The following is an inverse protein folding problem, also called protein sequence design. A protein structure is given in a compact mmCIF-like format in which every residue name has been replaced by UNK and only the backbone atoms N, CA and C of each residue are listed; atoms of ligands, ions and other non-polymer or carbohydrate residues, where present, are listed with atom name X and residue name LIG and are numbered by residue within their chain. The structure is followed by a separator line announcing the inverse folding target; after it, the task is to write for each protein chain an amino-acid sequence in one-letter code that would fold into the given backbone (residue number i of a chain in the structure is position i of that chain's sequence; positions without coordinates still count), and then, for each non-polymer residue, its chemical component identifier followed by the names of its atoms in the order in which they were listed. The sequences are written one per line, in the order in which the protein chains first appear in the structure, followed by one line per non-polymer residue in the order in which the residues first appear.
data_IF_216862999665
#
_entry.id   IF_216862999665
#
_cell.length_a   1.000
_cell.length_b   1.000
_cell.length_c   1.000
_cell.angle_alpha   90.00
_cell.angle_beta   90.00
_cell.angle_gamma   90.00
#
_symmetry.space_group_name_H-M   'P 1'
#
loop_
_entity.id
_entity.type
_entity.pdbx_description
1 polymer ?
#
# COMPACT_ATOMS: atom_id res chain seq x y z
N UNK A 1 -0.72 -3.73 -43.86
CA UNK A 1 -1.22 -4.84 -42.98
C UNK A 1 -1.75 -4.50 -41.92
N UNK A 2 -2.95 -5.50 -41.60
CA UNK A 2 -3.90 -4.98 -40.74
C UNK A 2 -3.31 -5.93 -39.39
N UNK A 3 -2.63 -5.04 -38.47
CA UNK A 3 -2.28 -6.14 -37.22
C UNK A 3 -3.02 -6.56 -36.21
N UNK A 4 -2.93 -8.31 -36.73
CA UNK A 4 -4.42 -8.87 -35.72
C UNK A 4 -3.94 -8.80 -34.50
N UNK A 5 -4.75 -8.14 -33.68
CA UNK A 5 -5.12 -8.19 -31.99
C UNK A 5 -5.57 -9.79 -31.66
N UNK A 6 -4.39 -10.20 -30.85
CA UNK A 6 -4.03 -11.73 -30.35
C UNK A 6 -5.19 -11.00 -28.67
N UNK A 7 -6.49 -11.47 -28.92
CA UNK A 7 -7.10 -11.83 -27.66
C UNK A 7 -7.11 -13.27 -26.88
N UNK A 8 -5.88 -12.68 -25.60
CA UNK A 8 -5.46 -13.41 -24.86
C UNK A 8 -6.71 -13.78 -24.05
N UNK A 9 -7.21 -15.28 -24.19
CA UNK A 9 -8.29 -15.37 -23.03
C UNK A 9 -7.51 -15.96 -21.67
N UNK A 10 -8.09 -14.84 -21.29
CA UNK A 10 -8.15 -15.05 -19.35
C UNK A 10 -8.76 -16.59 -19.17
N UNK A 11 -7.97 -17.69 -19.33
CA UNK A 11 -7.89 -18.62 -18.37
C UNK A 11 -8.15 -18.33 -16.92
N UNK A 12 -8.85 -18.14 -16.23
CA UNK A 12 -9.30 -18.28 -14.78
C UNK A 12 -8.79 -18.99 -14.22
N UNK A 13 -7.63 -19.10 -14.00
CA UNK A 13 -6.57 -20.22 -13.35
C UNK A 13 -6.82 -19.57 -11.70
N UNK A 14 -8.04 -19.89 -10.71
CA UNK A 14 -8.43 -20.48 -9.38
C UNK A 14 -7.29 -21.08 -8.85
N UNK A 15 -5.96 -20.11 -8.36
CA UNK A 15 -5.10 -20.53 -7.36
C UNK A 15 -5.66 -21.29 -6.00
N UNK A 16 -6.13 -22.32 -5.60
CA UNK A 16 -6.40 -22.84 -4.51
C UNK A 16 -4.87 -22.97 -3.78
N UNK A 17 -4.80 -21.53 -2.75
CA UNK A 17 -3.53 -21.82 -1.39
C UNK A 17 -4.17 -22.80 -0.91
N UNK A 18 -3.17 -23.08 -0.37
CA UNK A 18 -3.54 -24.03 0.89
C UNK A 18 -3.40 -23.59 2.27
N UNK A 19 -4.48 -23.05 2.79
CA UNK A 19 -4.72 -21.94 3.69
C UNK A 19 -4.52 -22.73 5.03
N UNK A 20 -3.46 -22.24 5.91
CA UNK A 20 -2.92 -22.96 7.35
C UNK A 20 -4.37 -23.00 8.02
N UNK A 21 -4.59 -23.87 8.72
CA UNK A 21 -5.51 -24.03 9.28
C UNK A 21 -5.70 -23.56 10.52
N UNK A 22 -5.13 -21.91 10.91
CA UNK A 22 -5.23 -21.64 12.21
C UNK A 22 -6.07 -20.46 11.98
N UNK A 23 -7.42 -20.12 12.73
CA UNK A 23 -8.49 -19.27 13.48
C UNK A 23 -8.33 -18.17 12.38
N UNK A 24 -7.70 -17.53 11.51
CA UNK A 24 -7.75 -15.96 10.84
C UNK A 24 -7.96 -16.31 9.54
N UNK A 25 -8.90 -15.76 8.96
CA UNK A 25 -9.29 -15.87 7.42
C UNK A 25 -7.99 -14.76 6.88
N UNK A 26 -7.61 -15.43 5.55
CA UNK A 26 -6.70 -14.28 5.04
C UNK A 26 -6.89 -13.13 4.27
N UNK A 27 -6.26 -12.49 4.04
CA UNK A 27 -6.32 -10.84 3.38
C UNK A 27 -8.00 -11.19 1.98
N UNK A 28 -6.80 -12.08 1.51
CA UNK A 28 -7.46 -12.67 0.25
C UNK A 28 -9.01 -13.31 0.72
N UNK A 29 -8.78 -14.55 1.47
CA UNK A 29 -10.33 -15.20 1.38
C UNK A 29 -11.45 -13.60 1.77
N UNK A 30 -11.22 -13.08 2.57
CA UNK A 30 -12.05 -11.75 3.03
C UNK A 30 -12.25 -10.94 2.02
N UNK A 31 -11.55 -11.24 0.94
CA UNK A 31 -11.39 -9.71 -0.15
C UNK A 31 -12.33 -10.61 -1.44
N UNK A 32 -12.24 -11.93 -1.73
CA UNK A 32 -12.95 -12.61 -2.38
C UNK A 32 -14.52 -12.99 -2.35
N UNK A 33 -14.56 -13.25 -0.71
CA UNK A 33 -15.80 -13.45 -0.35
C UNK A 33 -16.70 -12.17 -0.63
N UNK A 34 -16.17 -10.93 -0.68
CA UNK A 34 -17.07 -10.10 -0.79
C UNK A 34 -17.40 -8.89 -1.51
N UNK A 35 -16.32 -9.73 -3.04
CA UNK A 35 -16.81 -9.13 -4.38
C UNK A 35 -18.24 -9.48 -4.86
N UNK A 36 -18.83 -7.80 -4.84
CA UNK A 36 -20.64 -8.10 -5.56
C UNK A 36 -20.65 -8.60 -7.21
N UNK A 37 -21.51 -8.40 -7.74
CA UNK A 37 -21.88 -9.24 -8.74
C UNK A 37 -21.44 -7.45 -9.30
N UNK A 38 -20.74 -7.51 -10.91
CA UNK A 38 -20.22 -6.07 -11.38
C UNK A 38 -21.49 -5.64 -11.45
N UNK A 39 -22.18 -4.35 -11.31
CA UNK A 39 -22.91 -3.03 -11.94
C UNK A 39 -22.96 -2.77 -13.35
N UNK A 40 -24.03 -2.93 -13.74
CA UNK A 40 -24.37 -2.66 -15.33
C UNK A 40 -23.97 -1.30 -15.27
N UNK A 41 -23.41 -0.73 -16.61
CA UNK A 41 -22.94 0.60 -16.88
C UNK A 41 -23.85 1.55 -16.30
N UNK A 42 -25.23 1.32 -16.54
CA UNK A 42 -26.72 2.23 -16.14
C UNK A 42 -26.40 2.30 -14.81
N UNK A 43 -26.24 1.20 -13.77
CA UNK A 43 -26.11 1.23 -12.42
C UNK A 43 -25.32 2.00 -11.91
N UNK A 44 -23.94 1.84 -12.60
CA UNK A 44 -22.70 2.41 -12.04
C UNK A 44 -22.75 3.86 -12.22
N UNK A 45 -23.08 4.27 -13.64
CA UNK A 45 -23.17 5.90 -13.90
C UNK A 45 -24.07 6.63 -12.39
N UNK A 46 -25.26 5.75 -12.39
CA UNK A 46 -26.38 6.09 -11.40
C UNK A 46 -25.82 5.93 -9.95
N UNK A 47 -24.84 5.36 -9.83
CA UNK A 47 -24.13 5.17 -8.48
C UNK A 47 -23.39 6.41 -7.95
N UNK A 48 -22.61 6.41 -9.07
CA UNK A 48 -21.28 7.33 -9.53
C UNK A 48 -21.87 8.93 -9.17
N UNK A 49 -23.12 8.93 -9.69
CA UNK A 49 -23.82 10.25 -9.91
C UNK A 49 -24.65 10.73 -8.15
N UNK A 50 -24.84 9.25 -7.73
CA UNK A 50 -25.42 9.62 -6.10
C UNK A 50 -24.56 9.78 -5.21
N UNK A 51 -23.37 9.12 -5.66
CA UNK A 51 -22.41 9.52 -4.76
C UNK A 51 -21.51 11.01 -4.58
N UNK A 52 -21.56 11.50 -5.44
CA UNK A 52 -21.35 12.75 -6.07
C UNK A 52 -22.41 13.75 -5.37
N UNK A 53 -23.27 13.39 -5.30
CA UNK A 53 -24.52 14.61 -4.80
C UNK A 53 -24.50 13.50 -3.07
N UNK A 54 -24.06 12.90 -2.32
CA UNK A 54 -23.99 12.89 -1.20
C UNK A 54 -22.70 13.45 -0.89
N UNK A 55 -21.60 13.97 -1.15
CA UNK A 55 -20.61 14.61 -0.87
C UNK A 55 -20.68 16.07 -1.02
N UNK A 56 -21.03 16.15 -1.55
CA UNK A 56 -22.00 17.57 -2.38
C UNK A 56 -22.53 18.36 -0.85
N UNK A 57 -23.82 17.55 -0.99
CA UNK A 57 -24.74 17.33 0.16
C UNK A 57 -24.10 17.38 1.70
N UNK A 58 -23.40 16.49 1.93
CA UNK A 58 -22.48 16.16 3.43
C UNK A 58 -21.41 17.12 3.55
N UNK A 59 -20.97 18.29 2.46
CA UNK A 59 -20.25 19.13 2.67
C UNK A 59 -18.53 18.07 3.00
N UNK A 60 -18.67 16.66 1.96
CA UNK A 60 -17.53 15.33 2.41
C UNK A 60 -16.62 15.45 1.33
N UNK A 61 -15.32 15.01 1.33
CA UNK A 61 -14.28 15.03 0.53
C UNK A 61 -13.94 13.62 0.31
N UNK A 62 -13.32 13.49 -1.03
CA UNK A 62 -13.17 11.91 -1.17
C UNK A 62 -11.56 11.86 -1.13
N UNK A 63 -10.91 10.71 -0.45
CA UNK A 63 -9.82 10.46 -0.54
C UNK A 63 -9.52 9.19 -1.70
N UNK A 64 -8.93 8.73 -2.25
CA UNK A 64 -8.83 7.85 -3.09
C UNK A 64 -7.30 6.98 -3.26
N UNK A 65 -7.30 5.86 -2.94
CA UNK A 65 -6.15 5.17 -3.05
C UNK A 65 -6.08 5.02 -4.56
N UNK A 66 -4.38 4.49 -4.96
CA UNK A 66 -4.28 4.28 -6.48
C UNK A 66 -4.71 2.58 -6.65
N UNK A 67 -4.70 2.30 -5.72
CA UNK A 67 -5.51 0.43 -6.03
C UNK A 67 -7.01 0.46 -5.95
N UNK A 68 -7.80 1.81 -5.93
CA UNK A 68 -9.28 1.33 -5.72
C UNK A 68 -9.62 1.73 -7.47
N UNK A 69 -10.85 0.68 -7.97
CA UNK A 69 -11.09 1.14 -9.28
C UNK A 69 -11.14 2.48 -9.77
N UNK A 70 -10.64 2.93 -11.25
CA UNK A 70 -10.70 4.08 -12.24
C UNK A 70 -11.21 4.97 -11.84
N UNK A 71 -12.79 4.54 -11.49
CA UNK A 71 -13.71 5.26 -11.62
C UNK A 71 -14.23 5.87 -10.25
N UNK A 72 -13.66 5.52 -9.37
CA UNK A 72 -13.40 6.10 -7.95
C UNK A 72 -12.65 7.16 -7.97
N UNK A 73 -11.75 6.60 -8.36
CA UNK A 73 -10.36 8.15 -8.62
C UNK A 73 -11.19 9.05 -8.92
N UNK A 74 -11.43 8.75 -10.62
CA UNK A 74 -11.99 9.94 -11.53
C UNK A 74 -13.34 10.51 -10.32
N UNK A 75 -14.00 9.86 -9.70
CA UNK A 75 -15.32 10.62 -9.03
C UNK A 75 -14.56 11.56 -7.90
N UNK A 76 -13.55 11.23 -7.03
CA UNK A 76 -12.52 11.66 -6.16
C UNK A 76 -12.04 12.74 -6.80
N UNK A 77 -11.50 12.71 -7.91
CA UNK A 77 -11.01 14.12 -8.81
C UNK A 77 -12.01 15.46 -9.05
N UNK A 78 -13.16 14.17 -9.67
CA UNK A 78 -14.35 15.38 -9.98
C UNK A 78 -15.23 15.91 -8.60
N UNK A 79 -15.20 15.30 -7.71
CA UNK A 79 -15.55 15.87 -6.76
C UNK A 79 -14.84 17.01 -5.92
N UNK A 80 -13.28 17.53 -6.23
CA UNK A 80 -12.31 17.94 -5.69
C UNK A 80 -11.46 17.56 -4.71
N UNK A 81 -11.67 15.70 -4.25
CA UNK A 81 -10.61 14.98 -3.40
C UNK A 81 -9.45 15.10 -4.35
N UNK A 82 -8.81 13.72 -3.68
CA UNK A 82 -7.13 13.11 -4.82
C UNK A 82 -7.40 11.62 -4.52
N UNK A 83 -6.32 11.76 -5.49
CA UNK A 83 -6.25 9.94 -5.69
C UNK A 83 -4.15 10.00 -5.37
N UNK A 84 -4.00 9.43 -4.55
CA UNK A 84 -2.49 9.48 -3.89
C UNK A 84 -2.00 8.24 -3.44
N UNK A 85 -1.13 7.85 -2.73
CA UNK A 85 -0.62 7.05 -1.66
C UNK A 85 -1.12 7.87 -0.14
N UNK A 86 -1.11 6.32 0.62
CA UNK A 86 -1.62 6.49 1.77
C UNK A 86 -1.12 7.92 2.44
N UNK A 87 -0.13 8.05 2.39
CA UNK A 87 0.16 9.62 3.56
C UNK A 87 -0.27 10.71 2.55
N UNK A 88 -0.10 10.84 1.51
CA UNK A 88 -0.70 12.44 1.02
C UNK A 88 -2.22 12.12 0.59
N UNK A 89 -2.88 10.73 0.89
CA UNK A 89 -4.08 11.15 1.30
C UNK A 89 -4.38 11.54 2.82
N UNK A 90 -3.75 11.33 3.76
CA UNK A 90 -4.09 11.52 5.03
C UNK A 90 -3.27 13.39 5.16
N UNK A 91 -2.75 14.04 4.45
CA UNK A 91 -1.85 15.10 4.45
C UNK A 91 -2.83 15.95 3.67
N UNK A 92 -3.68 14.99 2.59
CA UNK A 92 -4.72 16.26 1.96
C UNK A 92 -5.92 16.26 3.15
N UNK A 93 -6.33 15.27 3.66
CA UNK A 93 -7.94 14.82 4.65
C UNK A 93 -7.42 16.00 5.58
N UNK A 94 -5.97 16.19 5.96
CA UNK A 94 -5.42 16.97 7.04
C UNK A 94 -5.62 18.59 6.87
N UNK A 95 -5.41 18.90 5.40
CA UNK A 95 -4.49 19.95 4.99
C UNK A 95 -6.03 20.53 4.58
N UNK A 96 -7.52 20.29 4.21
CA UNK A 96 -8.41 20.44 3.35
C UNK A 96 -9.37 20.95 4.15
N UNK A 97 -9.78 21.78 3.83
CA UNK A 97 -11.17 22.15 4.96
C UNK A 97 -12.14 21.77 4.73
N UNK A 98 -12.97 20.67 4.12
CA UNK A 98 -13.95 19.51 4.79
C UNK A 98 -13.46 18.91 6.13
N UNK A 99 -14.88 18.75 6.82
CA UNK A 99 -15.40 18.43 8.32
C UNK A 99 -14.96 17.12 8.36
N UNK A 100 -15.26 16.34 6.72
CA UNK A 100 -15.97 15.41 6.87
C UNK A 100 -15.23 14.50 5.50
N UNK A 101 -13.72 13.33 5.55
CA UNK A 101 -13.56 12.77 4.79
C UNK A 101 -13.71 11.32 4.25
N UNK A 102 -13.95 11.11 3.49
CA UNK A 102 -14.72 9.29 3.16
C UNK A 102 -12.97 9.24 2.53
N UNK A 103 -12.57 8.11 2.95
CA UNK A 103 -11.29 7.52 2.26
C UNK A 103 -11.87 5.77 1.79
N UNK A 104 -11.44 5.89 0.70
CA UNK A 104 -11.68 4.60 -0.47
C UNK A 104 -10.25 3.95 -0.36
N UNK A 105 -9.90 2.75 0.31
CA UNK A 105 -8.83 2.00 0.51
C UNK A 105 -8.65 0.91 1.81
N UNK A 106 -7.72 0.78 2.53
CA UNK A 106 -7.45 0.02 2.95
C UNK A 106 -8.21 0.95 4.72
N UNK A 107 -8.49 -0.15 5.84
CA UNK A 107 -8.29 -0.02 7.03
C UNK A 107 -7.67 1.39 7.77
N UNK A 108 -6.24 0.91 7.39
CA UNK A 108 -5.01 1.41 8.12
C UNK A 108 -5.08 3.05 7.49
N UNK A 109 -5.45 3.03 6.76
CA UNK A 109 -5.75 4.38 5.65
C UNK A 109 -6.72 5.25 6.41
N UNK A 110 -7.53 4.73 6.93
CA UNK A 110 -8.85 5.71 7.70
C UNK A 110 -8.24 6.18 9.00
N UNK A 111 -7.84 5.27 9.66
CA UNK A 111 -7.22 5.18 10.67
C UNK A 111 -5.67 6.27 10.80
N UNK A 112 -4.95 6.34 9.81
CA UNK A 112 -4.28 7.55 9.84
C UNK A 112 -4.78 8.37 9.49
N UNK A 113 -5.88 9.10 8.75
CA UNK A 113 -5.92 10.35 7.69
C UNK A 113 -6.98 10.29 9.82
N UNK A 114 -7.61 9.61 10.51
CA UNK A 114 -8.18 9.61 11.59
C UNK A 114 -7.08 10.59 12.84
N UNK A 115 -5.79 9.72 13.04
CA UNK A 115 -4.77 10.44 13.83
C UNK A 115 -4.31 11.30 13.78
N UNK A 116 -3.94 11.59 11.92
CA UNK A 116 -3.43 13.14 11.43
C UNK A 116 -5.13 13.92 11.51
N UNK A 117 -6.11 14.20 11.76
CA UNK A 117 -7.26 14.92 11.94
C UNK A 117 -8.33 14.35 13.22
N UNK A 118 -7.85 14.70 14.13
CA UNK A 118 -8.49 14.07 15.39
C UNK A 118 -9.88 14.37 15.53
N UNK A 119 -10.14 16.02 14.81
CA UNK A 119 -11.34 16.45 14.79
C UNK A 119 -12.59 16.52 13.52
N UNK A 120 -11.55 15.56 12.51
CA UNK A 120 -12.57 15.33 11.69
C UNK A 120 -12.89 14.32 11.76
N UNK A 121 -14.53 14.29 11.18
CA UNK A 121 -15.09 12.56 10.40
C UNK A 121 -14.41 12.20 9.26
N UNK A 122 -14.21 10.06 9.85
CA UNK A 122 -13.25 9.74 8.76
C UNK A 122 -14.55 8.70 8.66
N UNK A 123 -14.74 8.60 7.29
CA UNK A 123 -15.68 7.18 6.96
C UNK A 123 -15.05 6.61 5.89
N UNK A 124 -14.78 5.41 6.25
CA UNK A 124 -14.65 4.02 5.08
C UNK A 124 -15.78 3.14 4.20
N UNK A 125 -15.61 3.03 3.69
CA UNK A 125 -17.10 1.91 2.62
C UNK A 125 -17.26 0.44 3.14
N UNK A 126 -15.52 0.77 3.91
CA UNK A 126 -15.81 -0.99 4.05
C UNK A 126 -14.74 -0.84 5.60
N UNK A 127 -14.61 -1.01 6.68
CA UNK A 127 -14.27 -1.47 7.73
C UNK A 127 -13.07 -2.82 7.65
N UNK A 128 -13.99 -3.89 6.88
CA UNK A 128 -12.76 -5.33 6.68
C UNK A 128 -11.70 -5.13 5.73
N UNK A 129 -12.23 -4.14 4.85
CA UNK A 129 -11.18 -4.11 3.80
C UNK A 129 -9.62 -3.62 4.54
N UNK A 130 -8.70 -4.40 4.71
CA UNK A 130 -7.56 -4.69 5.59
C UNK A 130 -6.24 -4.98 4.09
N UNK A 131 -5.25 -4.80 4.96
CA UNK A 131 -3.69 -4.85 4.44
C UNK A 131 -3.35 -6.86 5.07
N UNK A 132 -2.61 -7.51 4.05
CA UNK A 132 -1.86 -8.40 4.46
C UNK A 132 -0.76 -8.24 5.66
N UNK A 133 -0.25 -7.22 5.62
CA UNK A 133 0.92 -6.66 6.66
C UNK A 133 0.23 -5.92 7.57
N UNK A 134 -0.59 -5.44 7.78
CA UNK A 134 -2.07 -5.50 9.07
C UNK A 134 -1.89 -6.46 9.87
N UNK A 135 -2.87 -7.55 9.17
CA UNK A 135 -3.32 -9.14 9.76
C UNK A 135 -1.97 -9.64 10.29
N UNK A 136 -0.76 -9.83 9.23
CA UNK A 136 0.52 -10.18 9.80
C UNK A 136 1.31 -9.54 11.07
N UNK A 137 0.77 -8.41 11.42
CA UNK A 137 1.42 -7.86 12.64
C UNK A 137 0.22 -7.40 13.62
N UNK A 138 -0.41 -8.35 14.71
CA UNK A 138 -1.23 -8.17 15.55
C UNK A 138 -0.67 -7.47 16.60
N UNK A 139 -1.71 -6.86 17.25
CA UNK A 139 -0.94 -5.76 17.91
C UNK A 139 -0.76 -6.31 19.19
N UNK A 140 -1.37 -7.29 19.88
CA UNK A 140 -0.55 -7.93 21.30
C UNK A 140 0.75 -8.61 20.71
N UNK A 141 0.89 -9.14 19.60
CA UNK A 141 1.88 -9.87 19.20
C UNK A 141 3.25 -8.91 19.22
N UNK A 142 3.17 -7.43 18.67
CA UNK A 142 4.09 -7.01 18.35
C UNK A 142 4.53 -6.35 19.50
N UNK A 143 3.33 -5.69 20.83
CA UNK A 143 3.05 -5.49 21.81
C UNK A 143 4.69 -5.76 22.67
N UNK A 144 4.02 -7.32 22.37
CA UNK A 144 5.10 -8.28 23.32
C UNK A 144 6.55 -8.20 22.62
N UNK A 145 6.44 -7.98 21.18
CA UNK A 145 7.57 -8.01 21.13
C UNK A 145 8.46 -6.53 21.00
N UNK A 146 7.84 -5.95 21.32
CA UNK A 146 8.25 -4.35 21.59
C UNK A 146 9.07 -4.60 23.37
N UNK A 147 8.29 -4.95 23.87
CA UNK A 147 8.71 -5.28 25.36
C UNK A 147 9.47 -6.17 25.24
N UNK A 148 9.98 -7.26 24.78
CA UNK A 148 11.46 -8.11 24.79
C UNK A 148 12.63 -7.01 24.58
N UNK A 149 12.37 -6.05 23.69
CA UNK A 149 13.67 -5.47 22.97
C UNK A 149 13.11 -3.29 23.28
N UNK A 150 13.40 -3.63 24.79
CA UNK A 150 13.21 -1.86 25.05
C UNK A 150 14.51 -0.73 24.52
N UNK A 151 15.12 -1.32 24.64
CA UNK A 151 16.55 -0.39 24.00
C UNK A 151 16.25 -0.28 22.89
N UNK A 152 15.64 -0.74 21.48
CA UNK A 152 15.23 -0.10 20.64
C UNK A 152 13.91 0.53 20.50
N UNK A 153 14.34 1.49 19.70
CA UNK A 153 13.80 2.58 19.09
C UNK A 153 12.56 1.95 17.93
N UNK A 154 11.25 2.34 18.04
CA UNK A 154 10.79 1.51 17.31
C UNK A 154 9.67 2.04 16.09
N UNK A 155 10.06 1.99 15.08
CA UNK A 155 9.75 2.20 14.08
C UNK A 155 9.00 1.46 13.25
N UNK A 156 7.52 2.04 12.35
CA UNK A 156 6.57 1.35 12.16
C UNK A 156 5.79 2.04 10.63
N UNK A 157 6.18 0.94 9.91
CA UNK A 157 5.49 1.17 8.46
C UNK A 157 3.94 1.72 8.68
N UNK A 158 3.47 2.55 7.93
CA UNK A 158 2.35 2.86 7.83
C UNK A 158 0.93 1.99 7.56
N UNK A 159 1.32 0.78 7.06
CA UNK A 159 0.56 -0.69 6.55
C UNK A 159 0.16 -1.32 7.80
N UNK A 160 -0.19 -0.76 9.17
CA UNK A 160 -0.35 -1.49 10.30
C UNK A 160 -1.61 -0.99 10.77
N UNK A 161 -1.89 -1.53 12.08
CA UNK A 161 -3.21 -0.82 12.90
C UNK A 161 -2.83 0.62 13.81
N UNK A 162 -3.88 1.13 14.33
CA UNK A 162 -3.88 2.28 14.60
C UNK A 162 -3.01 1.69 16.20
N UNK A 163 -3.55 0.35 16.80
CA UNK A 163 -3.06 -0.03 17.98
C UNK A 163 -1.24 -0.16 18.17
N UNK A 164 -1.13 -0.88 16.69
CA UNK A 164 0.32 -1.10 16.26
C UNK A 164 1.33 0.27 16.37
N UNK A 165 0.36 1.43 15.55
CA UNK A 165 0.93 2.64 15.21
C UNK A 165 1.30 3.03 16.88
N UNK A 166 0.53 3.38 17.70
CA UNK A 166 0.31 3.42 19.50
C UNK A 166 1.31 3.20 20.03
N UNK A 167 2.56 1.99 19.73
CA UNK A 167 3.54 1.38 19.98
C UNK A 167 4.75 1.66 19.90
N UNK A 168 4.45 2.89 18.40
CA UNK A 168 6.09 3.20 17.01
C UNK A 168 6.45 4.56 17.95
N UNK A 169 7.25 5.01 18.07
CA UNK A 169 8.19 6.34 18.50
C UNK A 169 7.88 6.74 16.88
N UNK A 170 8.47 6.34 15.78
CA UNK A 170 8.83 6.79 14.30
C UNK A 170 7.20 6.28 13.22
N UNK A 171 6.14 6.82 12.69
CA UNK A 171 5.40 5.82 11.75
C UNK A 171 6.34 6.22 10.65
N UNK A 172 6.36 5.74 9.52
CA UNK A 172 7.01 6.06 8.33
C UNK A 172 6.34 5.45 7.12
N UNK A 173 6.20 5.85 5.70
CA UNK A 173 6.43 5.75 4.70
C UNK A 173 7.65 4.67 4.08
N UNK A 174 7.61 3.91 2.51
CA UNK A 174 8.14 3.42 1.36
C UNK A 174 9.44 4.92 1.19
N UNK A 175 9.10 6.25 1.33
CA UNK A 175 8.96 7.42 0.35
C UNK A 175 10.01 8.28 1.77
N UNK A 176 10.10 7.73 2.94
CA UNK A 176 10.86 8.43 4.13
C UNK A 176 11.52 7.51 4.78
N UNK A 177 11.53 6.19 4.97
CA UNK A 177 11.66 5.20 5.85
C UNK A 177 13.33 5.52 6.00
N UNK A 178 13.91 5.73 4.55
CA UNK A 178 15.65 5.87 4.32
C UNK A 178 16.28 6.71 5.20
N UNK A 179 15.76 7.61 4.87
CA UNK A 179 15.82 8.97 5.68
C UNK A 179 16.10 8.53 7.11
N UNK A 180 14.69 8.68 7.72
CA UNK A 180 14.27 8.33 8.77
C UNK A 180 15.54 7.06 9.72
N UNK A 181 15.94 6.56 8.75
CA UNK A 181 16.51 4.73 9.08
C UNK A 181 18.09 5.56 9.60
N UNK A 182 18.67 6.46 8.66
CA UNK A 182 19.54 7.36 8.20
C UNK A 182 19.75 8.14 9.87
N UNK A 183 18.76 8.71 9.95
CA UNK A 183 18.55 9.83 11.00
C UNK A 183 18.96 9.13 12.59
N UNK A 184 18.08 8.04 12.74
CA UNK A 184 18.07 7.30 14.08
C UNK A 184 20.10 6.65 14.06
N UNK A 185 20.34 6.26 12.85
CA UNK A 185 21.48 5.29 12.82
C UNK A 185 22.41 6.81 13.41
N UNK A 186 22.37 7.82 12.24
CA UNK A 186 23.62 8.91 13.11
C UNK A 186 23.32 9.28 14.40
N UNK A 187 21.91 9.08 15.12
CA UNK A 187 22.39 9.15 16.80
C UNK A 187 22.69 8.12 17.36
N UNK A 188 23.07 6.73 16.86
CA UNK A 188 23.30 5.78 17.74
C UNK A 188 21.85 4.68 18.46
N UNK A 189 20.84 5.20 17.40
CA UNK A 189 19.82 4.29 18.15
C UNK A 189 20.19 2.75 17.23
N UNK A 190 19.69 2.11 18.04
CA UNK A 190 18.64 0.55 17.25
C UNK A 190 17.89 0.61 16.81
N UNK A 191 17.09 -0.15 15.87
CA UNK A 191 16.17 -0.01 15.32
C UNK A 191 15.35 -1.13 16.04
N UNK A 192 13.87 -1.08 15.92
CA UNK A 192 12.77 -1.93 15.64
C UNK A 192 11.92 -2.19 14.85
N UNK A 193 11.65 -2.65 13.93
CA UNK A 193 11.48 -2.72 12.35
C UNK A 193 10.00 -3.29 12.19
N UNK A 194 8.97 -2.43 12.21
CA UNK A 194 7.27 -3.70 11.66
C UNK A 194 6.93 -3.13 10.70
N UNK A 195 5.91 -3.28 9.61
CA UNK A 195 5.42 -5.06 9.67
C UNK A 195 6.40 -5.65 8.57
N UNK A 196 7.17 -4.58 7.46
CA UNK A 196 7.42 -5.56 6.88
C UNK A 196 8.65 -6.13 6.32
N UNK A 197 8.97 -7.41 6.49
CA UNK A 197 10.82 -8.08 6.35
C UNK A 197 11.69 -7.31 5.36
N UNK A 198 11.03 -7.32 4.06
CA UNK A 198 11.66 -7.03 3.34
C UNK A 198 11.61 -5.38 2.89
N UNK A 199 11.24 -4.57 2.88
CA UNK A 199 11.37 -2.99 2.74
C UNK A 199 12.31 -2.86 4.05
N UNK A 200 12.34 -3.47 5.27
CA UNK A 200 13.30 -3.38 6.56
C UNK A 200 14.39 -4.28 6.44
N UNK A 201 14.75 -5.25 5.55
CA UNK A 201 15.97 -5.66 5.07
C UNK A 201 16.70 -4.62 3.83
N UNK A 202 15.81 -4.33 2.64
CA UNK A 202 16.54 -2.98 1.85
C UNK A 202 16.72 -2.21 2.62
N UNK A 203 15.92 -0.94 4.12
CA UNK A 203 16.67 -0.07 4.14
C UNK A 203 17.91 -0.01 5.19
N UNK A 204 17.72 -1.83 5.98
CA UNK A 204 18.96 -2.00 6.56
C UNK A 204 19.95 -2.21 5.56
N UNK A 205 20.13 -2.77 4.34
CA UNK A 205 21.43 -3.05 3.51
C UNK A 205 21.68 -1.83 2.94
N UNK A 206 20.60 -0.97 2.53
CA UNK A 206 21.28 0.69 2.66
C UNK A 206 21.45 1.46 3.15
N UNK A 207 21.14 1.14 4.26
CA UNK A 207 21.86 2.75 5.45
C UNK A 207 22.82 1.72 6.27
N UNK A 208 22.86 0.64 6.28
CA UNK A 208 23.64 -0.71 7.65
C UNK A 208 23.46 0.04 8.94
N UNK A 209 22.07 0.58 9.16
CA UNK A 209 21.70 0.94 10.49
C UNK A 209 21.19 -0.90 11.16
N UNK A 210 21.77 -0.81 12.81
CA UNK A 210 21.28 -2.34 13.55
C UNK A 210 19.96 -2.06 13.50
N UNK A 211 19.23 -2.84 12.73
CA UNK A 211 17.53 -3.27 12.56
C UNK A 211 17.12 -4.77 13.16
N UNK A 212 16.09 -4.94 13.80
CA UNK A 212 15.70 -5.83 14.73
C UNK A 212 14.43 -6.18 13.72
N UNK A 213 14.13 -7.05 12.71
CA UNK A 213 13.08 -6.89 11.84
C UNK A 213 11.98 -7.89 12.66
N UNK A 214 10.61 -7.38 12.38
CA UNK A 214 9.49 -7.97 12.35
C UNK A 214 9.41 -8.96 10.70
N UNK A 215 8.65 -10.29 11.22
CA UNK A 215 9.05 -11.18 10.74
C UNK A 215 7.61 -11.11 9.01
N UNK A 216 7.13 -10.32 9.60
CA UNK A 216 5.28 -9.76 8.34
C UNK A 216 6.22 -9.66 6.83
N UNK A 217 5.17 -10.01 5.95
CA UNK A 217 5.66 -9.45 4.47
C UNK A 217 4.74 -9.32 3.24
N UNK A 218 4.40 -8.59 2.60
CA UNK A 218 3.32 -8.14 2.18
C UNK A 218 2.87 -9.17 0.96
N UNK A 219 1.47 -9.97 0.90
CA UNK A 219 1.31 -11.33 0.26
C UNK A 219 1.46 -10.77 -1.15
N UNK A 220 1.14 -9.87 -1.50
CA UNK A 220 1.13 -9.42 -3.42
C UNK A 220 2.90 -9.43 -3.98
N UNK A 221 3.36 -8.36 -2.73
CA UNK A 221 4.94 -8.57 -3.20
C UNK A 221 5.49 -9.91 -3.16
N UNK A 222 5.43 -10.63 -2.07
CA UNK A 222 6.05 -11.47 -1.99
C UNK A 222 5.72 -12.54 -2.94
N UNK A 223 4.65 -12.29 -3.57
CA UNK A 223 4.14 -13.47 -5.26
C UNK A 223 4.98 -13.04 -6.35
N UNK A 224 6.08 -12.09 -6.43
CA UNK A 224 7.30 -12.00 -7.27
C UNK A 224 8.33 -12.57 -7.09
N UNK A 225 8.47 -13.39 -8.61
CA UNK A 225 9.59 -14.42 -8.29
C UNK A 225 10.44 -14.32 -9.29
N UNK A 226 12.28 -14.48 -9.07
CA UNK A 226 12.93 -14.08 -9.41
C UNK A 226 13.16 -14.96 -10.89
N UNK A 227 12.67 -16.18 -11.47
CA UNK A 227 12.37 -16.87 -12.21
C UNK A 227 11.64 -16.00 -13.41
N UNK A 228 10.64 -15.77 -12.82
CA UNK A 228 9.69 -15.24 -13.36
C UNK A 228 9.55 -13.75 -14.28
N UNK A 229 10.89 -13.07 -13.45
CA UNK A 229 11.26 -11.78 -13.70
C UNK A 229 12.54 -11.66 -14.46
N UNK A 230 13.48 -12.57 -14.84
CA UNK A 230 14.59 -13.24 -15.72
C UNK A 230 13.71 -13.50 -17.00
N UNK A 231 12.66 -14.24 -17.03
CA UNK A 231 12.20 -14.74 -17.87
C UNK A 231 11.26 -13.31 -19.07
N UNK A 232 10.81 -12.61 -18.14
CA UNK A 232 10.03 -10.83 -18.35
C UNK A 232 11.65 -10.62 -19.22
N UNK A 233 12.40 -10.27 -18.93
CA UNK A 233 13.58 -9.61 -18.90
C UNK A 233 14.66 -10.48 -20.08
N UNK A 234 14.43 -11.73 -20.45
CA UNK A 234 14.85 -11.76 -21.65
C UNK A 234 13.78 -11.86 -23.43
N UNK A 235 12.42 -11.55 -22.72
CA UNK A 235 11.72 -11.40 -23.51
C UNK A 235 11.57 -10.01 -23.59
N UNK A 236 11.94 -8.62 -23.14
CA UNK A 236 11.96 -7.16 -23.05
C UNK A 236 12.95 -6.83 -22.98
N UNK A 237 14.24 -7.19 -23.36
CA UNK A 237 15.35 -6.56 -23.41
C UNK A 237 15.75 -5.43 -22.81
N UNK A 238 15.05 -4.55 -23.26
CA UNK A 238 15.08 -2.96 -23.43
C UNK A 238 14.08 -2.25 -22.19
N UNK A 239 13.25 -3.37 -21.58
CA UNK A 239 12.54 -2.67 -20.61
C UNK A 239 13.07 -2.45 -19.16
N UNK A 240 12.80 -1.27 -18.72
CA UNK A 240 12.95 -0.76 -16.96
C UNK A 240 12.39 -1.62 -16.78
N UNK A 241 13.12 -2.60 -15.51
CA UNK A 241 11.98 -2.92 -14.12
C UNK A 241 11.92 -1.96 -12.87
N UNK A 242 10.94 -2.02 -12.92
CA UNK A 242 10.50 -0.81 -11.46
C UNK A 242 10.24 -1.87 -10.47
N UNK A 243 10.69 -1.83 -9.54
CA UNK A 243 10.08 -2.66 -8.11
C UNK A 243 10.42 -2.32 -6.41
N UNK A 244 8.81 -2.27 -5.93
CA UNK A 244 8.94 -1.71 -4.99
C UNK A 244 9.61 -2.48 -3.90
N UNK A 245 10.20 -1.87 -2.69
CA UNK A 245 11.05 -2.65 -1.90
C UNK A 245 10.52 -3.39 -1.04
N UNK A 246 9.07 -3.68 -0.76
CA UNK A 246 8.50 -4.69 -0.16
C UNK A 246 8.53 -6.16 -0.90
N UNK A 247 9.21 -6.23 -1.87
CA UNK A 247 9.04 -7.41 -2.81
C UNK A 247 10.66 -8.12 -2.40
N UNK A 248 10.77 -9.25 -2.98
CA UNK A 248 11.64 -10.20 -2.26
C UNK A 248 13.44 -9.55 -2.85
N UNK A 249 14.32 -9.95 -1.89
CA UNK A 249 15.39 -8.80 -2.43
C UNK A 249 16.29 -9.69 -3.70
N UNK A 250 15.68 -11.06 -4.17
CA UNK A 250 15.70 -11.83 -5.36
C UNK A 250 15.69 -10.53 -6.86
N UNK A 251 14.29 -9.72 -6.32
CA UNK A 251 13.51 -9.21 -7.57
C UNK A 251 13.83 -8.28 -7.51
N UNK A 252 14.45 -7.44 -5.59
CA UNK A 252 15.21 -5.99 -6.10
C UNK A 252 16.31 -5.87 -6.71
N UNK A 253 17.52 -7.01 -6.12
CA UNK A 253 18.46 -6.88 -6.97
C UNK A 253 18.01 -6.72 -8.66
N UNK A 254 17.36 -7.01 -9.09
CA UNK A 254 17.32 -7.21 -11.18
C UNK A 254 16.95 -5.61 -11.16
N UNK A 255 16.11 -5.03 -10.55
CA UNK A 255 15.57 -3.90 -10.71
C UNK A 255 16.42 -2.73 -11.14
N UNK A 256 15.85 -2.01 -12.19
CA UNK A 256 16.73 -0.87 -12.57
C UNK A 256 16.26 0.38 -11.35
N UNK A 257 15.08 0.46 -11.18
CA UNK A 257 14.65 1.55 -9.91
C UNK A 257 13.90 0.53 -9.25
N UNK A 258 14.60 1.40 -8.07
CA UNK A 258 13.74 0.95 -6.18
C UNK A 258 13.32 2.20 -6.02
N UNK A 259 11.77 2.03 -5.46
CA UNK A 259 11.31 2.71 -5.12
C UNK A 259 9.93 2.95 -4.53
N UNK A 260 9.40 3.84 -3.48
CA UNK A 260 7.72 4.19 -3.59
C UNK A 260 7.19 4.17 -4.72
N UNK A 261 5.64 3.60 -4.66
CA UNK A 261 4.99 3.94 -5.65
C UNK A 261 4.88 5.41 -6.23
N UNK A 262 5.23 6.44 -5.96
CA UNK A 262 5.68 8.13 -6.09
C UNK A 262 6.84 8.19 -7.06
N UNK A 263 7.54 7.29 -6.43
CA UNK A 263 9.03 7.02 -6.90
C UNK A 263 8.99 6.63 -8.52
N UNK A 264 8.27 5.32 -8.46
CA UNK A 264 8.37 4.88 -9.54
C UNK A 264 7.62 5.38 -10.55
N UNK A 265 6.22 5.90 -10.29
CA UNK A 265 5.71 6.72 -11.19
C UNK A 265 6.36 7.72 -11.54
N UNK A 266 7.32 8.55 -10.80
CA UNK A 266 7.98 10.08 -11.15
C UNK A 266 9.19 9.52 -12.46
N UNK A 267 9.35 8.18 -12.15
CA UNK A 267 10.35 7.48 -13.19
C UNK A 267 9.83 7.35 -14.56
N UNK A 268 8.80 6.66 -14.32
CA UNK A 268 7.63 6.88 -15.67
C UNK A 268 7.64 7.94 -16.28
N UNK A 269 7.19 8.72 -15.50
CA UNK A 269 6.95 10.29 -16.10
C UNK A 269 8.36 10.79 -16.80
N UNK A 270 9.13 10.86 -15.87
CA UNK A 270 10.38 11.64 -16.50
C UNK A 270 11.37 10.66 -17.19
N UNK A 271 10.42 9.24 -17.70
CA UNK A 271 11.21 8.56 -19.08
C UNK A 271 10.97 9.19 -20.64
N UNK A 272 11.53 8.69 -21.68
CA UNK A 272 11.21 9.05 -22.89
C UNK A 272 10.14 8.02 -23.73
N UNK A 273 9.90 9.22 -25.08
CA UNK A 273 8.67 8.39 -25.19
C UNK A 273 9.51 7.47 -26.30
N UNK A 274 8.76 5.85 -26.09
CA UNK A 274 9.42 5.06 -26.47
C UNK A 274 10.75 3.78 -25.28
N UNK A 275 10.24 4.21 -24.34
CA UNK A 275 10.35 3.74 -22.98
C UNK A 275 9.30 2.79 -22.63
N UNK A 276 10.31 1.53 -22.47
CA UNK A 276 9.01 0.53 -21.78
C UNK A 276 9.47 0.15 -20.66
N UNK A 277 8.70 0.06 -19.78
CA UNK A 277 8.44 -0.72 -17.98
C UNK A 277 7.82 -1.67 -17.70
#
# INVERSE_FOLDING_TARGET
MPVTAMTASATNRSFEYPLPQASGMTCTANAWAKVPPAPTKQERDALMQRASDLLKQHGAVLAAHYYVDGELQDLALATGGCVADSLEMARFGRDHAAQTLVVAGVRFMGETAKILSPEKNIYMPDLDATCSLDLGCPADDFAAFCDQHTERTVVVYANTSAAVKARADWMVTSSCALAIANHLKSQGKKILWAPDRHLGGYIQQQTGADMLLWQGACIVHDEFKELELDLLRKAYPQAKVLVHPESPVSVVRQADVVGSTSQMLKAVIDGKQGDVF
#
